data_IF_602863084105
#
_entry.id   IF_602863084105
#
_cell.length_a   1.000
_cell.length_b   1.000
_cell.length_c   1.000
_cell.angle_alpha   90.00
_cell.angle_beta   90.00
_cell.angle_gamma   90.00
#
_symmetry.space_group_name_H-M   'P 1'
#
loop_
_entity.id
_entity.type
_entity.pdbx_description
1 polymer ?
#
# COMPACT_ATOMS: atom_id res chain seq x y z
N UNK A 1 -3.64 2.19 -15.18
CA UNK A 1 -3.74 1.10 -14.28
C UNK A 1 -2.51 1.38 -13.45
N UNK A 2 -3.00 1.56 -12.38
CA UNK A 2 -1.69 1.74 -11.44
C UNK A 2 -0.90 0.41 -11.44
N UNK A 3 0.26 0.19 -11.98
CA UNK A 3 0.81 -1.03 -11.64
C UNK A 3 1.34 -0.90 -10.15
N UNK A 4 1.25 -2.15 -9.77
CA UNK A 4 1.12 -2.63 -8.06
C UNK A 4 3.07 -2.78 -8.30
N UNK A 5 3.88 -1.28 -8.11
CA UNK A 5 4.96 -1.44 -8.71
C UNK A 5 5.56 -0.08 -8.05
N UNK A 6 7.04 -0.56 -7.71
CA UNK A 6 7.89 0.94 -6.93
C UNK A 6 9.15 0.75 -7.83
N UNK A 7 9.99 1.88 -7.83
CA UNK A 7 11.21 1.78 -8.51
C UNK A 7 12.03 1.08 -7.38
N UNK A 8 12.79 0.11 -8.04
CA UNK A 8 13.56 -0.74 -7.91
C UNK A 8 14.62 -0.90 -6.68
N UNK A 9 15.28 0.67 -7.11
CA UNK A 9 16.02 1.00 -5.95
C UNK A 9 15.70 1.50 -4.47
N UNK A 10 14.51 1.14 -4.28
CA UNK A 10 13.74 1.48 -2.98
C UNK A 10 13.58 -0.06 -2.35
N UNK A 11 13.79 -0.72 -2.90
CA UNK A 11 13.96 -2.43 -2.33
C UNK A 11 14.91 -2.39 -0.69
N UNK A 12 16.02 -2.39 -0.76
CA UNK A 12 16.93 -2.39 -0.22
C UNK A 12 16.66 -1.30 1.26
N UNK A 13 16.09 -0.25 1.08
CA UNK A 13 15.14 0.57 2.22
C UNK A 13 14.18 0.15 3.16
N UNK A 14 13.24 -1.01 2.06
CA UNK A 14 12.28 -1.31 2.51
C UNK A 14 12.26 -2.55 3.12
N UNK A 15 13.80 -3.33 3.09
CA UNK A 15 13.92 -4.82 3.84
C UNK A 15 13.90 -4.50 4.96
N UNK A 16 14.49 -3.34 5.66
CA UNK A 16 14.32 -2.70 7.33
C UNK A 16 13.05 -2.68 7.46
N UNK A 17 12.26 -1.95 7.06
CA UNK A 17 10.47 -2.05 7.36
C UNK A 17 9.85 -3.34 7.31
N UNK A 18 10.61 -4.53 5.89
CA UNK A 18 9.73 -5.59 6.30
C UNK A 18 9.85 -6.21 7.21
N UNK A 19 11.66 -6.17 8.16
CA UNK A 19 11.99 -6.88 8.74
C UNK A 19 10.85 -6.64 10.00
N UNK A 20 10.92 -5.04 10.39
CA UNK A 20 10.21 -4.92 11.82
C UNK A 20 8.77 -5.04 11.94
N UNK A 21 8.56 -5.10 10.61
CA UNK A 21 6.86 -5.57 10.72
C UNK A 21 6.76 -7.06 10.55
N UNK A 22 7.59 -7.73 11.03
CA UNK A 22 7.64 -9.63 11.31
C UNK A 22 7.93 -10.16 9.92
N UNK A 23 8.23 -9.54 8.80
CA UNK A 23 8.82 -10.36 7.76
C UNK A 23 10.34 -11.09 7.84
N UNK A 24 10.14 -12.46 7.33
CA UNK A 24 11.45 -12.91 7.71
C UNK A 24 12.58 -13.77 6.38
N UNK A 25 11.37 -13.37 5.78
CA UNK A 25 12.77 -13.58 4.18
C UNK A 25 12.64 -12.34 3.65
N UNK A 26 13.09 -12.33 2.14
CA UNK A 26 13.82 -10.75 1.55
C UNK A 26 13.15 -10.51 0.78
N UNK A 27 12.01 -8.92 1.06
CA UNK A 27 11.09 -7.87 0.61
C UNK A 27 11.73 -8.15 -1.16
N UNK A 28 12.21 -8.31 -1.74
CA UNK A 28 12.77 -8.47 -3.45
C UNK A 28 11.69 -10.13 -3.74
N UNK A 29 11.99 -10.96 -2.97
CA UNK A 29 11.30 -12.10 -3.48
C UNK A 29 9.78 -11.65 -3.85
N UNK A 30 8.80 -10.68 -3.03
CA UNK A 30 7.52 -10.43 -3.73
C UNK A 30 7.61 -9.89 -4.93
N UNK A 31 8.98 -9.49 -5.76
CA UNK A 31 8.58 -8.32 -6.34
C UNK A 31 9.74 -9.13 -7.64
N UNK A 32 9.06 -8.82 -9.34
CA UNK A 32 10.37 -9.07 -10.18
C UNK A 32 10.45 -7.43 -10.78
N UNK A 33 11.81 -7.58 -10.46
CA UNK A 33 12.29 -6.12 -11.44
C UNK A 33 12.60 -6.64 -12.62
N UNK A 34 12.30 -5.10 -13.33
CA UNK A 34 12.34 -5.01 -15.22
C UNK A 34 12.39 -3.60 -15.31
N UNK A 35 13.31 -3.01 -15.98
CA UNK A 35 13.36 -1.55 -16.57
C UNK A 35 13.87 -0.90 -15.59
N UNK A 36 14.29 -1.00 -14.28
CA UNK A 36 14.46 -0.28 -13.02
C UNK A 36 13.34 -0.36 -12.40
N UNK A 37 11.78 -0.75 -12.62
CA UNK A 37 11.20 -1.17 -11.71
C UNK A 37 10.74 -2.19 -10.89
N UNK A 38 10.58 -2.59 -9.77
CA UNK A 38 9.84 -3.70 -8.90
C UNK A 38 8.60 -3.53 -8.94
N UNK A 39 7.87 -5.05 -10.05
CA UNK A 39 6.73 -4.79 -9.64
C UNK A 39 6.09 -5.87 -9.06
N UNK A 40 5.33 -6.26 -8.36
CA UNK A 40 4.89 -7.03 -7.61
C UNK A 40 4.06 -8.42 -8.59
N UNK A 41 4.23 -9.68 -7.83
CA UNK A 41 4.11 -11.44 -8.77
C UNK A 41 3.15 -11.19 -8.84
N UNK A 42 2.52 -11.78 -10.36
CA UNK A 42 1.35 -11.74 -10.41
C UNK A 42 0.40 -12.18 -9.19
N UNK A 43 0.87 -13.43 -8.37
CA UNK A 43 -0.52 -13.89 -7.74
C UNK A 43 -0.36 -13.20 -6.79
N UNK A 44 0.15 -11.79 -6.20
CA UNK A 44 -0.17 -10.59 -5.39
C UNK A 44 -0.91 -10.42 -5.66
N UNK A 45 -0.97 -9.41 -7.15
CA UNK A 45 -1.57 -8.41 -7.54
C UNK A 45 -2.32 -8.94 -7.81
N UNK A 46 -2.86 -10.11 -8.34
CA UNK A 46 -4.28 -10.50 -8.10
C UNK A 46 -5.35 -10.17 -6.82
N UNK A 47 -4.42 -10.08 -6.20
CA UNK A 47 -5.32 -9.83 -5.03
C UNK A 47 -5.53 -8.29 -4.56
N UNK A 48 -5.22 -7.76 -5.11
CA UNK A 48 -5.64 -6.41 -5.31
C UNK A 48 -6.37 -5.61 -6.01
N UNK A 49 -7.33 -4.76 -5.32
CA UNK A 49 -8.41 -4.32 -5.99
C UNK A 49 -8.26 -3.00 -5.55
N UNK A 50 -8.36 -2.27 -6.88
CA UNK A 50 -7.96 -0.68 -7.09
C UNK A 50 -9.37 0.20 -6.72
N UNK A 51 -9.73 0.98 -6.26
CA UNK A 51 -10.86 1.48 -6.17
C UNK A 51 -10.68 2.97 -5.99
N UNK A 52 -11.73 4.34 -6.55
CA UNK A 52 -11.50 5.39 -6.20
C UNK A 52 -12.82 5.71 -5.15
N UNK A 53 -12.31 6.20 -3.52
CA UNK A 53 -13.04 6.51 -2.64
C UNK A 53 -13.11 7.56 -1.94
N UNK A 54 -14.04 8.27 -2.17
CA UNK A 54 -13.83 9.58 -1.29
C UNK A 54 -14.45 9.72 0.07
N UNK A 55 -12.99 9.69 1.17
CA UNK A 55 -13.14 9.73 2.83
C UNK A 55 -14.31 10.68 3.70
N UNK A 56 -14.78 11.27 2.01
CA UNK A 56 -15.50 12.49 2.98
C UNK A 56 -17.65 12.37 2.46
N UNK A 57 -17.74 11.50 1.33
CA UNK A 57 -18.90 11.44 0.82
C UNK A 57 -19.25 9.81 0.68
N UNK A 58 -18.19 8.67 0.83
CA UNK A 58 -18.93 7.56 0.58
C UNK A 58 -19.23 7.18 1.99
N UNK A 59 -20.11 6.08 1.97
CA UNK A 59 -20.54 5.60 3.34
C UNK A 59 -19.56 4.62 3.62
N UNK A 60 -18.89 4.86 4.71
CA UNK A 60 -18.53 3.84 5.78
C UNK A 60 -17.74 2.31 5.13
N UNK A 61 -16.81 2.69 5.28
CA UNK A 61 -15.89 0.90 5.05
C UNK A 61 -16.26 0.27 6.03
N UNK A 62 -17.47 -0.17 6.11
CA UNK A 62 -17.82 -1.25 7.31
C UNK A 62 -17.57 -2.53 7.47
N UNK A 63 -16.51 -3.13 6.61
CA UNK A 63 -16.14 -4.34 6.33
C UNK A 63 -14.82 -5.03 6.01
N UNK A 64 -14.07 -4.33 6.64
CA UNK A 64 -12.84 -4.60 6.95
C UNK A 64 -11.86 -5.19 7.82
N UNK A 65 -11.08 -6.04 7.88
CA UNK A 65 -10.69 -6.47 9.18
C UNK A 65 -8.91 -5.41 9.56
N UNK A 66 -9.00 -4.51 8.78
CA UNK A 66 -8.17 -3.47 8.93
C UNK A 66 -7.73 -2.46 8.06
N UNK A 67 -7.67 -1.03 8.50
CA UNK A 67 -7.91 -0.05 7.48
C UNK A 67 -6.34 0.48 7.95
N UNK A 68 -5.54 0.84 7.10
CA UNK A 68 -4.55 1.44 6.81
C UNK A 68 -3.90 2.59 6.65
N UNK A 69 -3.82 3.96 6.70
CA UNK A 69 -3.82 5.20 6.35
C UNK A 69 -2.46 6.08 6.89
N UNK A 70 -1.40 5.98 5.57
CA UNK A 70 -0.18 6.11 6.05
C UNK A 70 -0.04 7.89 5.58
N UNK A 71 -0.64 8.67 5.51
CA UNK A 71 -1.36 9.99 5.54
C UNK A 71 -1.84 10.67 6.55
N UNK A 72 -1.66 12.20 7.46
CA UNK A 72 -2.24 12.61 8.26
C UNK A 72 -3.40 13.02 7.98
N UNK A 73 -4.18 12.56 8.96
CA UNK A 73 -5.91 12.67 9.38
C UNK A 73 -5.64 14.77 9.08
N UNK A 74 -4.86 15.22 9.61
CA UNK A 74 -4.73 16.80 9.59
C UNK A 74 -5.23 16.94 8.10
N UNK A 75 -4.49 16.54 6.74
CA UNK A 75 -4.96 16.40 5.47
C UNK A 75 -6.46 16.82 5.56
N UNK A 76 -7.11 16.63 6.17
CA UNK A 76 -8.77 16.66 5.93
C UNK A 76 -8.85 17.72 6.48
N UNK A 77 -10.28 18.36 5.72
CA UNK A 77 -11.06 19.84 6.74
C UNK A 77 -11.64 19.02 7.69
N UNK A 78 -11.32 20.60 8.86
CA UNK A 78 -12.09 20.50 10.10
C UNK A 78 -13.20 18.94 10.61
N UNK A 79 -14.33 19.50 9.83
CA UNK A 79 -15.33 18.51 9.32
C UNK A 79 -15.13 17.16 9.48
N UNK A 80 -14.07 16.52 8.76
CA UNK A 80 -13.84 15.19 8.58
C UNK A 80 -12.91 14.33 9.62
N UNK A 81 -12.88 15.57 10.48
CA UNK A 81 -11.53 14.78 11.47
C UNK A 81 -12.03 14.33 12.49
N UNK A 82 -13.62 14.18 12.85
CA UNK A 82 -13.57 14.00 14.01
C UNK A 82 -14.99 12.84 14.11
N UNK A 83 -14.66 12.43 12.57
CA UNK A 83 -15.91 11.06 12.21
C UNK A 83 -15.10 9.18 12.60
#
# INVERSE_FOLDING_TARGET
>A
MRAASLDAATLPALQRQYRHGGGSGQVADYFEVRDGRAVLLPHLRARITWASYSLATDASCNEFQAIVCCRDPRDFGPALRQR
#
